data_IF_354714022040
#
_entry.id   IF_354714022040
#
_cell.length_a   1.000
_cell.length_b   1.000
_cell.length_c   1.000
_cell.angle_alpha   90.00
_cell.angle_beta   90.00
_cell.angle_gamma   90.00
#
_symmetry.space_group_name_H-M   'P 1'
#
loop_
_entity.id
_entity.type
_entity.pdbx_description
1 polymer ?
#
# COMPACT_ATOMS: atom_id res chain seq x y z
N UNK A 1 0.92 18.98 17.56
CA UNK A 1 2.10 20.13 17.43
C UNK A 1 2.38 20.03 18.88
N UNK A 2 4.06 19.93 19.24
CA UNK A 2 4.65 19.79 20.11
C UNK A 2 4.93 21.05 20.93
N UNK A 3 4.29 22.08 21.92
CA UNK A 3 4.07 23.81 21.97
C UNK A 3 5.49 23.88 22.56
N UNK A 4 6.57 22.96 23.08
CA UNK A 4 7.63 23.25 23.62
C UNK A 4 8.86 23.08 22.08
N UNK A 5 8.66 22.52 21.59
CA UNK A 5 9.12 22.16 19.98
C UNK A 5 9.02 23.15 19.08
N UNK A 6 7.66 23.82 19.45
CA UNK A 6 7.36 24.99 18.71
C UNK A 6 7.88 26.24 19.26
N UNK A 7 8.30 26.31 20.74
CA UNK A 7 8.52 27.41 21.54
C UNK A 7 9.96 27.50 20.82
N UNK A 8 10.98 26.50 20.90
CA UNK A 8 12.26 26.35 20.78
C UNK A 8 12.66 26.95 19.15
N UNK A 9 11.69 26.39 18.25
CA UNK A 9 11.79 26.89 16.83
C UNK A 9 11.69 28.11 16.62
N UNK A 10 10.19 28.86 17.46
CA UNK A 10 10.32 30.58 17.10
C UNK A 10 11.57 31.60 17.97
N UNK A 11 12.24 30.78 18.93
CA UNK A 11 13.21 31.12 19.59
C UNK A 11 14.35 31.36 19.13
N UNK A 12 14.70 30.59 18.13
CA UNK A 12 15.84 30.43 17.37
C UNK A 12 15.63 31.47 15.78
N UNK A 13 14.68 31.07 15.49
CA UNK A 13 14.29 31.95 14.29
C UNK A 13 14.27 33.48 14.73
N UNK A 14 13.92 34.02 15.86
CA UNK A 14 13.29 35.23 16.44
C UNK A 14 14.94 35.84 16.43
N UNK A 15 16.18 34.98 17.19
CA UNK A 15 17.47 35.21 17.57
C UNK A 15 18.29 35.06 16.22
N UNK A 16 17.97 34.23 14.86
CA UNK A 16 18.45 34.47 13.89
C UNK A 16 17.98 35.71 13.23
N UNK A 17 16.69 36.61 13.49
CA UNK A 17 17.11 37.64 12.75
C UNK A 17 16.98 38.98 13.94
N UNK A 18 18.11 38.94 14.77
CA UNK A 18 18.41 40.11 15.77
C UNK A 18 16.92 40.12 16.61
N UNK A 19 16.00 39.82 16.59
CA UNK A 19 14.65 40.49 17.07
C UNK A 19 14.83 40.08 18.60
N UNK A 20 14.30 41.26 19.71
CA UNK A 20 13.56 41.11 20.77
C UNK A 20 12.58 40.45 20.67
N UNK A 21 12.18 39.73 22.03
CA UNK A 21 10.93 39.21 22.58
C UNK A 21 9.32 40.45 22.25
N UNK A 22 10.12 41.97 22.45
CA UNK A 22 9.48 43.10 22.46
C UNK A 22 8.96 43.55 20.89
N UNK A 23 10.03 43.55 20.20
CA UNK A 23 10.19 43.74 18.26
C UNK A 23 9.46 42.81 17.79
N UNK A 24 9.77 41.06 18.15
CA UNK A 24 8.41 40.33 17.49
C UNK A 24 7.75 40.89 17.97
N UNK A 25 7.03 41.03 19.38
CA UNK A 25 5.53 41.54 19.80
C UNK A 25 4.77 42.44 19.20
N UNK A 26 5.71 43.80 18.59
CA UNK A 26 5.43 44.82 18.55
C UNK A 26 5.15 44.38 16.67
N UNK A 27 5.72 43.77 15.92
CA UNK A 27 5.39 43.67 14.85
C UNK A 27 4.48 42.68 14.68
N UNK A 28 3.71 41.85 15.13
CA UNK A 28 2.41 41.07 15.72
C UNK A 28 1.38 41.64 16.68
N UNK A 29 1.59 42.50 16.70
CA UNK A 29 0.29 43.85 17.53
C UNK A 29 -0.02 42.64 18.60
N UNK A 30 0.99 42.14 19.43
CA UNK A 30 1.07 41.38 20.71
C UNK A 30 1.24 42.09 22.06
N UNK A 31 1.68 40.97 22.78
CA UNK A 31 2.37 41.51 24.08
C UNK A 31 3.39 40.83 24.32
N UNK A 32 4.39 41.27 24.57
CA UNK A 32 6.02 40.73 24.83
C UNK A 32 5.49 39.12 25.61
N UNK A 33 4.67 39.68 27.10
CA UNK A 33 4.43 38.19 27.54
C UNK A 33 3.50 37.34 26.72
N UNK A 34 2.87 37.24 25.86
CA UNK A 34 2.73 36.48 24.91
C UNK A 34 3.45 35.67 24.54
N UNK A 35 4.32 36.36 23.40
CA UNK A 35 6.19 35.77 22.73
C UNK A 35 6.69 34.81 23.82
N UNK A 36 6.80 35.80 24.76
CA UNK A 36 7.31 34.42 26.11
C UNK A 36 6.92 33.39 26.49
N UNK A 37 5.63 33.41 26.35
CA UNK A 37 4.81 32.21 26.94
C UNK A 37 5.04 31.06 25.59
N UNK A 38 4.64 31.28 24.33
CA UNK A 38 5.02 30.66 23.19
C UNK A 38 6.30 30.01 22.96
N UNK A 39 7.17 30.81 23.54
CA UNK A 39 8.52 30.09 23.57
C UNK A 39 9.49 29.80 24.21
N UNK A 40 8.52 29.17 25.75
CA UNK A 40 8.53 28.42 26.39
C UNK A 40 7.70 27.58 26.70
N UNK A 41 7.17 27.59 25.31
CA UNK A 41 5.97 26.27 25.36
C UNK A 41 5.18 26.51 26.38
N UNK A 42 4.60 27.06 27.06
CA UNK A 42 3.46 26.93 28.04
C UNK A 42 1.76 28.34 27.39
N UNK A 43 2.23 28.51 26.30
CA UNK A 43 0.96 28.76 25.46
C UNK A 43 0.87 28.60 24.15
N UNK A 44 0.31 29.12 23.07
CA UNK A 44 0.27 28.70 21.88
C UNK A 44 -0.09 29.75 20.81
N UNK A 45 0.49 30.58 19.74
CA UNK A 45 -0.16 31.52 19.03
C UNK A 45 -1.53 31.65 18.66
N UNK A 46 -2.57 32.60 18.63
CA UNK A 46 -3.82 31.66 17.62
C UNK A 46 -3.82 31.71 16.28
N UNK A 47 -4.21 30.91 15.81
CA UNK A 47 -4.49 30.59 14.73
C UNK A 47 -4.34 31.37 13.22
N UNK A 48 -5.24 33.25 13.77
CA UNK A 48 -5.06 34.09 13.18
C UNK A 48 -3.65 35.02 13.20
N UNK A 49 -2.90 34.56 13.94
CA UNK A 49 -1.46 34.97 14.14
C UNK A 49 -0.76 33.80 13.52
N UNK A 50 -0.72 32.92 13.32
CA UNK A 50 0.30 32.17 12.57
C UNK A 50 0.97 32.32 11.79
N UNK A 51 0.19 32.82 10.60
CA UNK A 51 0.56 33.16 8.92
C UNK A 51 1.50 34.42 9.50
N UNK A 52 0.78 35.78 10.28
CA UNK A 52 1.55 36.77 10.10
C UNK A 52 2.82 36.03 10.79
N UNK A 53 2.90 35.82 11.67
CA UNK A 53 4.47 35.09 12.34
C UNK A 53 4.97 34.40 11.37
N UNK A 54 5.09 33.84 10.81
CA UNK A 54 5.30 32.94 9.79
C UNK A 54 6.37 34.05 8.79
N UNK A 55 5.51 35.11 8.25
CA UNK A 55 5.68 36.40 7.34
C UNK A 55 7.10 36.65 8.38
N UNK A 56 6.57 37.25 9.11
CA UNK A 56 7.91 37.91 10.42
C UNK A 56 8.95 37.20 10.82
N UNK A 57 8.61 35.96 10.91
CA UNK A 57 10.40 35.01 10.50
C UNK A 57 10.53 34.41 9.19
N UNK A 58 10.19 35.31 8.34
CA UNK A 58 10.34 34.49 6.50
C UNK A 58 10.50 32.84 7.02
N UNK A 59 9.69 31.93 7.22
CA UNK A 59 9.30 31.02 6.53
C UNK A 59 8.18 30.75 6.20
N UNK A 60 8.12 29.69 6.01
CA UNK A 60 6.64 29.13 5.18
C UNK A 60 5.60 28.81 6.39
N UNK A 61 4.32 28.66 6.73
CA UNK A 61 3.62 28.17 7.73
C UNK A 61 3.43 26.85 7.59
N UNK A 62 3.80 25.99 6.95
CA UNK A 62 4.31 24.76 6.63
C UNK A 62 5.38 24.16 7.51
N UNK A 63 6.22 25.05 7.54
CA UNK A 63 7.22 25.14 8.32
C UNK A 63 7.47 25.21 9.62
N UNK A 64 6.36 26.48 10.24
CA UNK A 64 6.13 27.09 11.34
C UNK A 64 5.35 26.00 12.38
N UNK A 65 4.22 25.31 11.71
CA UNK A 65 3.43 24.08 11.69
C UNK A 65 4.22 22.70 12.04
N UNK A 66 5.35 22.44 11.88
CA UNK A 66 6.47 21.54 11.70
C UNK A 66 7.07 21.46 12.71
N UNK A 67 6.91 22.86 13.19
CA UNK A 67 8.51 22.88 13.85
C UNK A 67 10.06 22.63 13.49
N UNK A 68 10.20 22.83 12.36
CA UNK A 68 11.30 22.28 11.32
C UNK A 68 11.57 23.12 10.41
N UNK A 69 12.28 23.52 10.35
CA UNK A 69 13.12 23.79 8.70
C UNK A 69 12.36 22.95 7.32
N UNK A 70 12.19 22.83 6.52
CA UNK A 70 11.90 22.12 5.53
C UNK A 70 12.97 22.80 4.49
N UNK A 71 13.66 21.62 3.72
CA UNK A 71 14.64 22.17 2.85
C UNK A 71 13.87 22.85 1.97
N UNK A 72 14.56 24.28 1.94
CA UNK A 72 14.41 25.09 1.11
C UNK A 72 14.05 24.75 -0.66
N UNK A 73 13.28 24.31 -0.75
CA UNK A 73 13.29 23.79 -2.46
C UNK A 73 13.17 25.60 -3.23
N UNK A 74 14.54 25.70 -3.36
CA UNK A 74 15.11 27.00 -4.11
C UNK A 74 15.18 26.19 -5.70
N UNK A 75 13.73 26.88 -5.89
CA UNK A 75 13.73 27.14 -7.56
C UNK A 75 15.07 28.11 -7.47
N UNK A 76 16.58 27.35 -7.73
CA UNK A 76 17.67 28.11 -8.33
C UNK A 76 17.89 26.76 -8.62
N UNK A 77 17.73 26.78 -10.29
CA UNK A 77 18.88 25.77 -10.57
C UNK A 77 19.75 25.08 -10.31
N UNK A 78 20.07 23.73 -9.61
CA UNK A 78 20.76 23.02 -10.31
C UNK A 78 20.18 21.95 -11.28
N UNK A 79 20.00 21.03 -12.07
CA UNK A 79 19.51 19.55 -12.31
C UNK A 79 17.76 19.89 -12.78
N UNK A 80 17.38 20.69 -13.30
CA UNK A 80 15.87 20.90 -14.04
C UNK A 80 15.61 19.16 -14.05
N UNK A 81 16.44 18.76 -14.65
CA UNK A 81 16.72 17.19 -14.90
C UNK A 81 16.35 16.44 -14.16
N UNK A 82 17.21 16.62 -13.04
CA UNK A 82 16.91 15.10 -12.09
C UNK A 82 15.56 15.42 -11.17
N UNK A 83 14.83 16.35 -10.82
CA UNK A 83 13.89 16.83 -10.36
C UNK A 83 13.05 16.64 -11.10
N UNK A 84 12.57 17.11 -12.34
CA UNK A 84 11.95 16.57 -13.19
C UNK A 84 11.43 15.22 -13.40
N UNK A 85 12.85 14.35 -13.76
CA UNK A 85 12.79 13.08 -13.73
C UNK A 85 12.56 11.99 -12.69
N UNK A 86 12.26 12.48 -11.64
CA UNK A 86 12.04 11.73 -10.39
C UNK A 86 10.57 12.17 -10.23
N UNK A 87 9.87 13.66 -10.73
CA UNK A 87 8.56 13.44 -11.04
C UNK A 87 7.74 12.47 -11.75
N UNK A 88 8.41 12.52 -13.32
CA UNK A 88 8.23 11.49 -14.08
C UNK A 88 8.40 10.15 -13.80
N UNK A 89 9.36 9.72 -13.06
CA UNK A 89 9.37 8.47 -12.21
C UNK A 89 8.24 8.24 -11.67
N UNK A 90 8.00 8.97 -10.15
CA UNK A 90 6.68 8.89 -9.54
C UNK A 90 5.55 8.81 -10.43
N UNK A 91 5.31 9.50 -11.05
CA UNK A 91 4.15 9.46 -12.68
C UNK A 91 3.89 8.73 -13.23
N UNK A 92 5.29 8.11 -13.55
CA UNK A 92 5.44 7.03 -14.80
C UNK A 92 5.11 5.46 -13.96
N UNK A 93 5.36 5.36 -12.39
CA UNK A 93 5.53 4.20 -11.22
C UNK A 93 3.86 4.30 -11.06
N UNK A 94 3.02 5.08 -10.58
CA UNK A 94 1.75 5.06 -10.60
C UNK A 94 0.93 4.11 -11.69
N UNK A 95 1.42 4.84 -13.14
CA UNK A 95 0.74 4.05 -14.36
C UNK A 95 1.09 2.66 -14.67
N UNK A 96 2.29 2.54 -13.91
CA UNK A 96 2.81 1.16 -14.17
C UNK A 96 2.26 0.52 -13.31
N UNK A 97 2.01 0.62 -11.87
CA UNK A 97 1.02 -0.13 -11.01
C UNK A 97 -0.38 -0.13 -11.58
N UNK A 98 -0.97 0.52 -12.31
CA UNK A 98 -2.34 0.87 -12.51
C UNK A 98 -2.31 -0.04 -13.58
N UNK A 99 -1.76 -0.30 -14.92
CA UNK A 99 -1.68 -1.24 -16.05
C UNK A 99 -1.17 -2.46 -15.79
N UNK A 100 -0.08 -2.78 -14.88
CA UNK A 100 -0.29 -4.12 -14.06
C UNK A 100 -1.58 -4.78 -13.66
N UNK A 101 -1.97 -3.88 -12.84
CA UNK A 101 -3.16 -4.39 -12.39
C UNK A 101 -4.71 -4.34 -13.32
N UNK A 102 -4.73 -3.89 -13.92
CA UNK A 102 -5.39 -3.67 -14.81
C UNK A 102 -5.33 -5.47 -15.98
N UNK A 103 -3.37 -5.33 -16.15
CA UNK A 103 -3.18 -6.71 -17.21
C UNK A 103 -3.18 -7.68 -16.23
N UNK A 104 -3.17 -7.79 -15.25
CA UNK A 104 -3.65 -9.12 -14.09
C UNK A 104 -5.31 -9.02 -13.74
N UNK A 105 -6.38 -8.68 -13.73
CA UNK A 105 -7.48 -8.34 -14.18
C UNK A 105 -7.93 -8.87 -15.65
N UNK A 106 -7.77 -7.88 -16.53
CA UNK A 106 -7.65 -8.93 -17.76
C UNK A 106 -7.46 -10.02 -18.22
N UNK A 107 -6.12 -10.50 -17.84
CA UNK A 107 -5.61 -11.72 -17.93
C UNK A 107 -6.57 -12.61 -17.06
N UNK A 108 -6.77 -12.54 -15.86
CA UNK A 108 -7.95 -13.15 -15.05
C UNK A 108 -9.48 -13.63 -15.61
N UNK A 109 -10.03 -12.23 -16.30
CA UNK A 109 -10.55 -12.69 -17.18
C UNK A 109 -10.50 -13.26 -18.16
N UNK A 110 -10.18 -13.41 -19.19
CA UNK A 110 -9.45 -14.13 -20.30
C UNK A 110 -9.21 -15.92 -19.72
N UNK A 111 -8.67 -15.77 -18.70
CA UNK A 111 -8.51 -17.32 -18.13
C UNK A 111 -9.95 -17.89 -17.93
N UNK A 112 -11.10 -17.31 -16.94
CA UNK A 112 -12.49 -17.88 -16.67
C UNK A 112 -12.96 -17.76 -17.87
N UNK A 113 -13.08 -16.73 -19.05
CA UNK A 113 -13.60 -17.24 -20.09
C UNK A 113 -12.94 -18.54 -20.84
N UNK A 114 -11.61 -18.53 -20.79
CA UNK A 114 -11.16 -19.79 -21.40
C UNK A 114 -11.58 -20.91 -20.68
N UNK A 115 -11.78 -20.95 -19.54
CA UNK A 115 -12.08 -22.17 -18.55
C UNK A 115 -13.85 -22.36 -19.07
N UNK A 116 -14.82 -21.55 -19.46
CA UNK A 116 -16.10 -21.64 -19.33
C UNK A 116 -16.59 -22.17 -21.09
N UNK A 117 -15.47 -21.98 -22.14
CA UNK A 117 -15.22 -22.36 -23.21
C UNK A 117 -14.59 -24.01 -23.30
N UNK A 118 -13.73 -24.23 -22.26
CA UNK A 118 -13.69 -25.70 -22.12
C UNK A 118 -14.43 -26.64 -21.68
N UNK A 119 -15.25 -26.00 -20.80
CA UNK A 119 -15.99 -26.52 -20.13
C UNK A 119 -17.23 -26.89 -20.95
N UNK A 120 -17.52 -26.05 -22.29
CA UNK A 120 -18.72 -26.48 -23.27
C UNK A 120 -18.16 -27.36 -24.42
N UNK A 121 -16.91 -27.14 -24.64
CA UNK A 121 -16.23 -28.00 -25.54
C UNK A 121 -16.61 -29.50 -24.73
N UNK A 122 -16.36 -29.99 -23.54
CA UNK A 122 -16.51 -31.26 -23.02
C UNK A 122 -17.75 -31.70 -22.36
N UNK A 123 -18.77 -31.34 -22.94
CA UNK A 123 -20.65 -31.42 -22.91
C UNK A 123 -20.42 -32.33 -21.63
N UNK A 124 -21.61 -33.40 -21.73
CA UNK A 124 -21.54 -34.03 -19.90
C UNK A 124 -20.60 -34.86 -19.69
N UNK A 125 -19.40 -34.63 -19.78
CA UNK A 125 -18.18 -34.85 -19.35
C UNK A 125 -17.50 -34.15 -18.77
N UNK A 126 -17.69 -33.28 -19.13
CA UNK A 126 -16.66 -31.65 -18.47
C UNK A 126 -17.33 -31.08 -16.89
N UNK A 127 -18.63 -32.12 -16.31
CA UNK A 127 -18.80 -31.61 -14.97
C UNK A 127 -17.99 -32.20 -14.28
N UNK A 128 -17.75 -34.16 -14.71
CA UNK A 128 -16.98 -34.69 -13.71
C UNK A 128 -14.98 -34.42 -13.57
N UNK A 129 -14.77 -33.79 -14.87
CA UNK A 129 -12.86 -32.95 -14.97
C UNK A 129 -12.97 -31.78 -14.54
N UNK A 130 -14.19 -30.81 -14.60
CA UNK A 130 -13.69 -29.32 -13.96
C UNK A 130 -14.23 -29.39 -12.14
N UNK A 131 -15.26 -29.79 -12.31
CA UNK A 131 -16.22 -29.54 -11.02
C UNK A 131 -15.80 -30.46 -10.13
N UNK A 132 -15.78 -31.97 -10.11
CA UNK A 132 -15.07 -32.78 -9.39
C UNK A 132 -13.86 -32.32 -8.34
N UNK A 133 -12.97 -31.99 -9.06
CA UNK A 133 -11.53 -32.03 -8.75
C UNK A 133 -11.38 -30.56 -7.71
N UNK A 134 -12.44 -29.37 -7.98
CA UNK A 134 -12.44 -28.32 -7.14
C UNK A 134 -13.32 -29.13 -6.10
N UNK A 135 -14.34 -29.72 -6.27
CA UNK A 135 -15.27 -29.91 -4.90
C UNK A 135 -14.64 -30.84 -4.01
N UNK A 136 -13.46 -32.15 -4.87
CA UNK A 136 -12.81 -32.51 -3.67
C UNK A 136 -11.72 -31.72 -3.18
N UNK A 137 -11.09 -30.67 -4.06
CA UNK A 137 -9.71 -30.42 -2.84
C UNK A 137 -10.44 -29.50 -1.86
N UNK A 138 -11.65 -28.80 -2.39
CA UNK A 138 -12.17 -28.24 -0.86
C UNK A 138 -12.89 -29.39 0.28
N UNK A 139 -13.25 -30.29 -0.09
CA UNK A 139 -13.78 -31.09 1.10
C UNK A 139 -12.74 -31.89 1.83
N UNK A 140 -11.59 -32.35 0.83
CA UNK A 140 -10.27 -32.71 1.99
C UNK A 140 -9.19 -31.99 2.29
N UNK A 141 -9.32 -30.66 2.16
CA UNK A 141 -8.84 -29.45 3.29
C UNK A 141 -9.87 -29.65 4.33
N UNK A 142 -11.14 -29.64 4.50
CA UNK A 142 -12.29 -29.43 5.34
C UNK A 142 -12.54 -30.54 5.84
N UNK A 143 -11.84 -31.81 5.36
CA UNK A 143 -11.13 -33.04 6.64
C UNK A 143 -10.16 -33.33 6.60
N UNK A 144 -9.31 -32.14 6.85
CA UNK A 144 -7.51 -31.99 7.22
C UNK A 144 -7.89 -31.24 8.50
N UNK A 145 -9.12 -30.46 8.20
CA UNK A 145 -9.37 -28.90 9.34
C UNK A 145 -10.13 -30.23 10.23
N UNK A 146 -10.71 -30.98 9.94
CA UNK A 146 -11.72 -31.90 10.85
C UNK A 146 -10.72 -32.92 11.69
N UNK A 147 -9.67 -33.23 10.84
CA UNK A 147 -9.10 -34.11 11.42
C UNK A 147 -8.00 -33.39 12.95
N UNK A 148 -7.94 -32.43 12.66
CA UNK A 148 -7.19 -31.32 14.01
C UNK A 148 -7.75 -31.02 15.12
N UNK A 149 -9.34 -31.47 14.75
CA UNK A 149 -9.75 -30.55 15.70
C UNK A 149 -10.54 -32.35 16.59
N UNK A 150 -10.90 -33.52 16.01
CA UNK A 150 -11.21 -34.46 16.37
C UNK A 150 -10.57 -35.41 16.90
N UNK A 151 -9.66 -35.83 18.29
CA UNK A 151 -8.76 -36.76 18.29
C UNK A 151 -8.73 -38.65 17.93
N UNK A 152 -10.55 -38.50 18.15
CA UNK A 152 -10.64 -40.61 18.07
C UNK A 152 -10.57 -40.83 16.91
N UNK A 153 -10.61 -40.09 16.02
CA UNK A 153 -10.44 -40.73 14.37
C UNK A 153 -9.40 -39.70 13.00
N UNK A 154 -8.16 -39.63 13.66
CA UNK A 154 -7.77 -38.49 13.28
C UNK A 154 -6.43 -39.21 12.17
N UNK A 155 -6.43 -40.38 11.84
CA UNK A 155 -5.78 -41.21 10.61
C UNK A 155 -6.80 -41.48 9.58
N UNK A 156 -8.28 -41.97 9.94
CA UNK A 156 -9.18 -41.89 9.55
C UNK A 156 -9.29 -40.51 8.34
N UNK A 157 -9.21 -39.44 9.11
CA UNK A 157 -10.01 -38.23 8.47
C UNK A 157 -8.67 -37.57 7.55
N UNK A 158 -7.29 -38.01 7.63
CA UNK A 158 -5.59 -37.77 7.41
C UNK A 158 -5.47 -38.55 5.83
N UNK A 159 -6.21 -40.14 6.14
CA UNK A 159 -6.48 -40.67 4.90
C UNK A 159 -7.27 -40.76 4.36
N UNK A 160 -8.57 -40.20 4.36
CA UNK A 160 -9.53 -39.25 3.80
C UNK A 160 -9.41 -38.17 2.82
N UNK A 161 -8.45 -37.31 3.44
CA UNK A 161 -8.19 -36.05 2.48
C UNK A 161 -7.23 -35.98 1.70
N UNK A 162 -6.22 -37.13 1.79
CA UNK A 162 -5.17 -37.69 1.03
C UNK A 162 -5.71 -38.13 0.07
N UNK A 163 -6.36 -39.13 0.02
CA UNK A 163 -7.35 -39.90 -1.11
C UNK A 163 -8.26 -38.85 -1.92
N UNK A 164 -9.00 -37.74 -1.52
CA UNK A 164 -9.51 -36.76 -1.88
C UNK A 164 -8.40 -35.99 -3.10
N UNK A 165 -7.09 -35.87 -2.52
CA UNK A 165 -6.67 -35.37 -3.34
C UNK A 165 -5.57 -36.15 -4.57
N UNK A 166 -5.73 -37.23 -4.07
CA UNK A 166 -5.02 -38.10 -5.05
C UNK A 166 -5.59 -38.80 -6.57
N UNK A 167 -6.86 -38.46 -6.61
CA UNK A 167 -7.95 -38.49 -7.48
C UNK A 167 -7.48 -37.57 -8.54
N UNK A 168 -7.16 -35.96 -8.43
CA UNK A 168 -7.39 -34.48 -9.13
C UNK A 168 -5.69 -35.07 -9.88
N UNK A 169 -4.68 -35.68 -8.76
CA UNK A 169 -3.08 -35.78 -9.53
C UNK A 169 -3.08 -37.22 -10.44
N UNK A 170 -4.35 -38.10 -9.93
CA UNK A 170 -3.95 -39.26 -11.07
C UNK A 170 -4.38 -39.01 -12.39
N UNK A 171 -5.80 -37.80 -12.36
CA UNK A 171 -6.35 -37.43 -13.60
C UNK A 171 -5.05 -36.75 -14.12
N UNK A 172 -4.27 -35.66 -13.77
CA UNK A 172 -3.21 -34.43 -14.54
C UNK A 172 -2.40 -35.82 -15.19
N UNK A 173 -2.19 -37.03 -14.42
CA UNK A 173 -1.00 -37.99 -14.98
C UNK A 173 -1.73 -39.19 -16.17
N UNK A 174 -2.99 -39.09 -15.73
CA UNK A 174 -3.07 -39.89 -16.70
C UNK A 174 -3.96 -38.76 -18.72
N UNK A 175 -3.73 -37.47 -18.24
CA UNK A 175 -3.70 -36.51 -19.08
C UNK A 175 -2.37 -36.35 -19.57
N UNK A 176 -1.22 -35.94 -18.77
CA UNK A 176 0.21 -36.31 -19.73
C UNK A 176 0.35 -37.46 -20.18
N UNK A 177 0.25 -38.89 -19.47
CA UNK A 177 0.36 -40.04 -20.15
C UNK A 177 -0.44 -40.24 -21.54
N UNK A 178 -1.72 -39.46 -22.05
CA UNK A 178 -2.54 -39.74 -22.89
C UNK A 178 -1.83 -38.50 -23.84
N UNK A 179 -0.67 -37.65 -23.46
CA UNK A 179 -0.46 -37.13 -24.49
C UNK A 179 0.63 -37.24 -24.87
N UNK A 180 1.32 -37.92 -24.30
CA UNK A 180 2.44 -38.52 -24.22
C UNK A 180 3.06 -39.79 -25.40
N UNK A 181 1.85 -40.63 -25.26
CA UNK A 181 1.42 -41.71 -26.10
C UNK A 181 0.73 -41.47 -27.56
N UNK A 182 0.06 -40.55 -27.63
CA UNK A 182 -0.95 -40.18 -28.60
C UNK A 182 -1.40 -39.39 -29.12
N UNK A 183 -0.20 -38.06 -29.70
CA UNK A 183 -0.50 -36.44 -30.03
C UNK A 183 -1.23 -36.99 -31.49
N UNK A 184 -2.63 -35.80 -32.13
CA UNK A 184 -2.82 -36.46 -33.53
C UNK A 184 -2.26 -37.03 -34.32
N UNK A 185 -1.74 -38.64 -34.69
CA UNK A 185 -1.92 -38.41 -36.31
C UNK A 185 -2.41 -38.26 -36.99
N UNK A 186 -1.55 -36.88 -37.57
CA UNK A 186 -2.50 -36.37 -39.06
C UNK A 186 -2.88 -37.03 -40.21
N UNK A 187 -3.99 -36.94 -41.16
CA UNK A 187 -4.46 -37.75 -41.87
C UNK A 187 -3.34 -37.54 -43.06
#
# INVERSE_FOLDING_TARGET
MDNQKLGIFITELRKEKGLTQAQLAQKLNVTDKAVSKWERGVGFPDIKLLEPLADVLDISLLELMKSERLPKTTVSAPDTTDAFQNVIDLASYERKIERQRIALVTLFIVLLIALIFLVDIMQSYGFLFVCLPIILFFLGIWFLRLSHKKSTHKHAFLFAGFLAFAYPLCLILLFCFAFALGGPIPN
#
